data_IF_943668821000
#
_entry.id   IF_943668821000
#
_cell.length_a   1.000
_cell.length_b   1.000
_cell.length_c   1.000
_cell.angle_alpha   90.00
_cell.angle_beta   90.00
_cell.angle_gamma   90.00
#
_symmetry.space_group_name_H-M   'P 1'
#
loop_
_entity.id
_entity.type
_entity.pdbx_description
1 polymer ?
#
# COMPACT_ATOMS: atom_id res chain seq x y z
N UNK A 1 -2.42 9.63 12.27
CA UNK A 1 -3.00 8.73 12.86
C UNK A 1 -3.00 7.35 12.25
N UNK A 2 -2.87 6.10 13.16
CA UNK A 2 -2.55 4.91 12.60
C UNK A 2 -3.54 4.61 12.14
N UNK A 3 -3.05 3.71 10.44
CA UNK A 3 -4.44 3.49 9.87
C UNK A 3 -5.33 1.86 10.53
N UNK A 4 -4.49 1.36 11.02
CA UNK A 4 -5.74 0.21 12.07
C UNK A 4 -6.57 0.49 13.65
N UNK A 5 -5.67 1.73 14.00
CA UNK A 5 -6.28 2.48 14.99
C UNK A 5 -7.75 2.74 13.94
N UNK A 6 -7.53 3.66 13.10
CA UNK A 6 -8.86 4.62 12.53
C UNK A 6 -9.71 3.77 12.32
N UNK A 7 -9.63 2.22 11.64
CA UNK A 7 -10.29 1.49 11.42
C UNK A 7 -10.74 0.97 12.56
N UNK A 8 -10.23 0.18 13.61
CA UNK A 8 -10.46 -0.20 14.93
C UNK A 8 -11.93 0.58 15.54
N UNK A 9 -11.49 1.98 15.70
CA UNK A 9 -12.49 2.69 15.64
C UNK A 9 -13.44 2.95 15.65
N UNK A 10 -14.01 2.23 14.28
CA UNK A 10 -15.50 2.03 13.72
C UNK A 10 -15.87 3.77 12.76
N UNK A 11 -14.69 4.37 12.78
CA UNK A 11 -14.88 6.03 12.57
C UNK A 11 -15.16 6.04 10.68
N UNK A 12 -14.78 5.20 10.57
CA UNK A 12 -14.72 4.98 8.68
C UNK A 12 -14.91 3.55 8.64
N UNK A 13 -15.93 3.89 7.13
CA UNK A 13 -15.88 2.58 6.54
C UNK A 13 -14.18 2.57 5.47
N UNK A 14 -14.24 1.42 4.87
CA UNK A 14 -13.53 1.19 3.65
C UNK A 14 -14.10 2.33 2.61
N UNK A 15 -13.29 3.14 2.07
CA UNK A 15 -13.36 4.06 0.62
C UNK A 15 -14.13 5.46 1.16
N UNK A 16 -14.19 5.26 2.31
CA UNK A 16 -14.11 7.56 2.54
C UNK A 16 -12.97 8.06 2.82
N UNK A 17 -11.51 7.53 2.79
CA UNK A 17 -10.61 7.59 2.20
C UNK A 17 -10.36 8.16 0.86
N UNK A 18 -8.65 8.14 0.73
CA UNK A 18 -8.26 7.56 -0.70
C UNK A 18 -8.26 6.52 -1.39
N UNK A 19 -8.71 5.49 -0.48
CA UNK A 19 -8.67 4.00 -1.24
C UNK A 19 -8.92 4.08 -2.54
N UNK A 20 -9.82 4.51 -3.11
CA UNK A 20 -10.31 4.49 -4.23
C UNK A 20 -10.39 5.53 -5.31
N UNK A 21 -9.80 6.35 -5.17
CA UNK A 21 -9.78 8.30 -6.12
C UNK A 21 -9.44 7.41 -6.79
N UNK A 22 -8.31 6.26 -7.50
CA UNK A 22 -8.03 6.31 -8.70
C UNK A 22 -9.40 5.79 -9.93
N UNK A 23 -10.46 4.47 -8.89
CA UNK A 23 -11.58 4.00 -9.49
C UNK A 23 -12.82 5.54 -10.09
N UNK A 24 -12.64 6.38 -9.11
CA UNK A 24 -13.51 7.61 -9.07
C UNK A 24 -12.34 8.56 -10.75
N UNK A 25 -11.22 8.21 -11.14
CA UNK A 25 -10.76 8.63 -12.39
C UNK A 25 -11.09 8.25 -13.41
N UNK A 26 -10.96 6.71 -12.75
CA UNK A 26 -10.73 5.28 -14.50
C UNK A 26 -12.32 6.07 -14.95
N UNK A 27 -13.48 5.59 -14.14
CA UNK A 27 -14.57 5.69 -14.81
C UNK A 27 -15.23 6.70 -15.05
N UNK A 28 -14.97 8.03 -14.86
CA UNK A 28 -15.00 9.12 -15.38
C UNK A 28 -16.85 9.23 -14.56
N UNK A 29 -16.99 8.98 -13.18
CA UNK A 29 -18.11 8.81 -13.22
C UNK A 29 -17.71 9.58 -11.76
N UNK A 30 -18.56 10.11 -11.16
CA UNK A 30 -18.32 10.85 -9.82
C UNK A 30 -18.62 9.50 -8.74
N UNK A 31 -17.40 8.47 -8.42
CA UNK A 31 -17.84 7.31 -7.81
C UNK A 31 -17.53 7.58 -6.33
N UNK A 32 -17.71 9.13 -5.42
CA UNK A 32 -18.31 9.79 -4.57
C UNK A 32 -19.34 9.60 -4.75
N UNK A 33 -20.03 9.54 -5.89
CA UNK A 33 -21.17 9.16 -5.97
C UNK A 33 -21.65 7.69 -5.85
N UNK A 34 -20.99 6.80 -6.55
CA UNK A 34 -21.13 5.66 -6.60
C UNK A 34 -20.77 4.95 -5.12
N UNK A 35 -19.63 4.47 -4.93
CA UNK A 35 -19.53 4.72 -3.34
C UNK A 35 -20.73 5.26 -1.92
N UNK A 36 -20.72 6.47 -2.31
CA UNK A 36 -22.25 7.14 -1.60
C UNK A 36 -23.60 6.27 -1.91
N UNK A 37 -23.87 5.75 -2.91
CA UNK A 37 -24.60 5.16 -3.99
C UNK A 37 -25.19 3.62 -3.21
N UNK A 38 -23.60 2.79 -3.23
CA UNK A 38 -23.60 2.00 -3.00
C UNK A 38 -23.54 1.97 -1.16
N UNK A 39 -23.31 2.88 -0.50
CA UNK A 39 -23.20 3.07 0.62
C UNK A 39 -24.63 3.61 1.10
N UNK A 40 -24.85 4.71 0.26
CA UNK A 40 -26.59 4.44 -0.14
C UNK A 40 -27.69 3.50 0.63
N UNK A 41 -27.27 3.03 -0.45
CA UNK A 41 -27.63 1.15 -0.78
C UNK A 41 -27.82 0.20 0.62
N UNK A 42 -26.57 0.86 0.90
CA UNK A 42 -25.97 0.25 2.39
C UNK A 42 -26.46 0.55 3.68
N UNK A 43 -27.34 1.62 3.70
CA UNK A 43 -28.06 2.29 4.49
C UNK A 43 -29.76 1.74 4.46
N UNK A 44 -30.37 1.35 3.33
CA UNK A 44 -31.54 0.91 3.08
C UNK A 44 -31.30 -0.49 3.04
N UNK A 45 -30.14 -1.50 2.88
CA UNK A 45 -29.91 -2.63 3.15
C UNK A 45 -29.62 -3.04 4.49
N UNK A 46 -30.07 -3.56 5.13
CA UNK A 46 -29.70 -4.16 6.78
C UNK A 46 -28.09 -4.18 6.62
N UNK A 47 -27.59 -3.92 7.80
CA UNK A 47 -26.10 -4.09 8.07
C UNK A 47 -26.27 -5.68 8.05
N UNK A 48 -24.84 -6.11 7.06
CA UNK A 48 -24.32 -7.99 6.89
C UNK A 48 -25.19 -7.83 5.91
N UNK A 49 -26.26 -7.22 4.88
CA UNK A 49 -26.24 -7.26 3.77
C UNK A 49 -26.11 -6.49 2.54
N UNK A 50 -25.01 -5.70 2.50
CA UNK A 50 -24.27 -4.58 1.91
C UNK A 50 -23.14 -5.71 1.38
N UNK A 51 -23.26 -6.34 0.41
CA UNK A 51 -21.79 -6.85 -0.29
C UNK A 51 -20.92 -6.04 -1.10
N UNK A 52 -20.06 -5.41 -0.11
CA UNK A 52 -18.80 -4.27 -1.28
C UNK A 52 -18.64 -5.54 -2.25
N UNK A 53 -18.18 -5.30 -3.32
CA UNK A 53 -17.58 -6.29 -4.26
C UNK A 53 -16.38 -6.69 -3.43
N UNK A 54 -16.87 -7.85 -3.73
CA UNK A 54 -15.64 -9.15 -2.85
C UNK A 54 -14.06 -8.61 -3.04
N UNK A 55 -13.74 -8.18 -3.94
CA UNK A 55 -12.44 -7.53 -4.28
C UNK A 55 -12.10 -5.89 -3.13
N UNK A 56 -13.37 -5.31 -3.17
CA UNK A 56 -12.97 -3.68 -2.67
C UNK A 56 -13.08 -4.37 -0.75
N UNK A 57 -13.68 -4.93 -0.23
CA UNK A 57 -13.92 -5.87 1.01
C UNK A 57 -12.21 -6.76 1.37
N UNK A 58 -11.70 -7.27 0.45
CA UNK A 58 -10.65 -8.29 0.68
C UNK A 58 -9.61 -7.34 0.79
N UNK A 59 -9.36 -5.95 0.14
CA UNK A 59 -8.82 -4.81 -0.21
C UNK A 59 -7.92 -4.14 0.66
N UNK A 60 -9.26 -3.56 1.77
CA UNK A 60 -9.10 -2.68 2.80
C UNK A 60 -9.10 -3.59 3.57
N UNK A 61 -9.73 -4.85 4.09
CA UNK A 61 -9.56 -5.93 5.64
C UNK A 61 -8.20 -6.28 5.64
N UNK A 62 -8.06 -6.87 4.17
CA UNK A 62 -6.47 -7.67 4.12
C UNK A 62 -5.40 -7.04 4.33
N UNK A 63 -5.37 -5.72 4.04
CA UNK A 63 -4.64 -4.46 4.37
C UNK A 63 -4.71 -3.45 5.30
N UNK A 64 -5.78 -2.65 5.39
CA UNK A 64 -5.46 -0.87 5.79
C UNK A 64 -5.94 -1.11 7.09
N UNK A 65 -6.97 -2.16 6.96
CA UNK A 65 -6.81 -2.66 8.81
C UNK A 65 -6.32 -2.84 9.80
N UNK A 66 -5.17 -3.89 8.88
CA UNK A 66 -3.89 -4.48 9.84
C UNK A 66 -2.88 -3.12 9.60
N UNK A 67 -2.76 -2.36 9.05
CA UNK A 67 -1.75 -1.40 8.78
C UNK A 67 -1.49 -0.85 10.07
N UNK A 68 -0.34 -1.17 10.53
CA UNK A 68 0.00 -0.25 12.28
C UNK A 68 0.82 0.64 12.37
N UNK A 69 1.03 1.49 11.19
CA UNK A 69 1.84 2.63 10.94
C UNK A 69 0.99 4.09 10.88
N UNK A 70 1.59 5.30 11.16
CA UNK A 70 0.80 6.55 10.55
C UNK A 70 1.30 7.10 8.88
N UNK A 71 2.41 5.89 7.68
CA UNK A 71 3.00 6.63 6.75
C UNK A 71 2.00 6.89 6.05
N UNK A 72 2.42 7.65 4.62
CA UNK A 72 1.73 7.39 3.96
C UNK A 72 1.67 6.78 2.59
N UNK A 73 1.23 6.25 2.27
CA UNK A 73 0.91 5.14 1.00
C UNK A 73 -0.05 6.01 -0.10
N UNK A 74 0.78 4.68 -1.19
CA UNK A 74 0.27 5.36 -2.55
C UNK A 74 -1.14 5.72 -3.12
N UNK A 75 -1.48 6.64 -3.57
CA UNK A 75 -3.01 6.88 -3.65
C UNK A 75 -3.26 5.63 -4.96
N UNK A 76 -2.45 5.17 -5.65
CA UNK A 76 -2.67 5.09 -7.12
C UNK A 76 -1.95 3.35 -6.99
N UNK A 77 -2.80 2.31 -6.90
CA UNK A 77 -1.90 0.86 -6.57
C UNK A 77 -2.12 0.05 -7.89
N UNK A 78 -2.01 0.31 -9.01
CA UNK A 78 -2.16 0.01 -10.15
C UNK A 78 -1.75 0.45 -11.59
N UNK A 79 -1.39 2.02 -11.46
CA UNK A 79 -1.14 2.27 -12.55
C UNK A 79 0.14 2.61 -12.83
N UNK A 80 0.05 2.58 -14.22
CA UNK A 80 1.57 2.94 -14.80
C UNK A 80 2.47 4.14 -14.15
N UNK A 81 3.71 4.11 -14.34
CA UNK A 81 4.72 4.53 -13.90
C UNK A 81 5.14 5.82 -14.56
N UNK A 82 4.17 6.04 -15.45
CA UNK A 82 4.58 7.13 -16.44
C UNK A 82 3.53 8.25 -16.15
N UNK A 83 2.09 7.73 -15.18
CA UNK A 83 1.69 8.71 -14.30
C UNK A 83 2.04 10.09 -13.87
N UNK A 84 2.37 11.33 -13.87
CA UNK A 84 3.05 11.91 -12.78
C UNK A 84 2.30 12.55 -11.67
N UNK A 85 1.47 11.57 -11.50
CA UNK A 85 0.42 11.63 -10.22
C UNK A 85 0.85 10.60 -9.21
N UNK A 86 2.27 10.80 -8.34
CA UNK A 86 2.78 10.10 -7.23
C UNK A 86 2.45 10.42 -6.06
N UNK A 87 0.92 10.77 -5.63
CA UNK A 87 0.62 11.15 -4.28
C UNK A 87 0.26 10.10 -3.39
N UNK A 88 1.04 10.39 -2.44
CA UNK A 88 0.54 9.26 -1.01
C UNK A 88 -0.35 10.10 -0.42
N UNK A 89 -0.97 9.57 0.77
CA UNK A 89 -2.04 9.71 1.55
C UNK A 89 -1.95 9.20 2.64
N UNK A 90 -2.48 9.87 3.89
CA UNK A 90 -2.42 9.47 5.25
C UNK A 90 -3.96 9.83 5.95
N UNK A 91 -4.27 8.96 7.06
CA UNK A 91 -5.30 9.47 8.05
C UNK A 91 -4.50 10.55 9.00
N UNK A 92 -5.02 11.80 8.93
CA UNK A 92 -4.61 12.82 10.32
C UNK A 92 -6.24 12.70 10.78
N UNK A 93 -5.57 13.16 12.05
CA UNK A 93 -7.02 14.33 13.35
C UNK A 93 -7.69 15.20 12.46
N UNK A 94 -9.24 15.57 12.90
CA UNK A 94 -9.83 16.75 12.15
C UNK A 94 -9.31 18.02 12.25
N UNK A 95 -8.44 18.11 13.49
CA UNK A 95 -7.61 19.22 13.96
C UNK A 95 -6.76 19.50 12.48
N UNK A 96 -6.33 18.38 11.73
CA UNK A 96 -5.62 18.73 10.98
C UNK A 96 -5.62 20.09 10.22
N UNK A 97 -4.55 21.32 10.01
CA UNK A 97 -4.89 22.68 9.17
C UNK A 97 -5.18 22.60 7.72
N UNK A 98 -4.23 21.96 7.10
CA UNK A 98 -3.45 21.18 5.96
C UNK A 98 -3.44 20.29 5.68
N UNK A 99 -5.03 20.07 4.71
CA UNK A 99 -5.35 18.72 4.18
C UNK A 99 -4.52 18.14 2.63
N UNK A 100 -4.05 19.41 2.47
CA UNK A 100 -3.36 19.19 0.83
C UNK A 100 -4.25 18.38 0.03
N UNK A 101 -5.46 18.93 -0.03
CA UNK A 101 -6.38 18.43 -0.87
C UNK A 101 -6.98 17.11 -0.92
N UNK A 102 -6.92 16.68 0.73
CA UNK A 102 -7.79 15.82 1.19
C UNK A 102 -8.82 16.13 2.03
N UNK A 103 -9.53 15.64 3.27
CA UNK A 103 -10.76 16.11 3.16
C UNK A 103 -11.11 15.61 4.59
N UNK A 104 -12.08 16.92 5.20
CA UNK A 104 -12.75 16.38 6.49
C UNK A 104 -13.93 14.82 6.68
N UNK A 105 -13.80 14.23 7.05
CA UNK A 105 -14.45 12.87 7.06
C UNK A 105 -15.85 13.48 7.87
N UNK A 106 -17.14 13.14 7.60
CA UNK A 106 -18.29 13.53 7.96
C UNK A 106 -18.86 12.15 8.81
N UNK A 107 -19.15 12.09 10.19
CA UNK A 107 -19.83 10.76 10.56
C UNK A 107 -20.71 10.35 9.90
N UNK A 108 -20.46 9.30 9.40
CA UNK A 108 -20.87 8.70 8.33
C UNK A 108 -21.36 7.04 8.63
N UNK A 109 -21.86 6.90 10.59
CA UNK A 109 -22.77 6.11 11.36
C UNK A 109 -23.25 6.71 11.67
N UNK A 110 -24.21 6.20 12.07
CA UNK A 110 -25.70 6.90 13.14
C UNK A 110 -24.55 6.51 14.89
N UNK A 111 -24.08 5.88 15.03
CA UNK A 111 -22.69 5.51 15.77
C UNK A 111 -22.04 6.69 16.68
N UNK A 112 -21.84 7.67 15.78
CA UNK A 112 -21.33 8.94 15.86
C UNK A 112 -19.58 8.93 15.15
N UNK A 113 -19.33 7.54 14.49
CA UNK A 113 -17.34 6.98 14.33
C UNK A 113 -16.81 8.45 14.04
N UNK A 114 -17.36 9.14 12.84
CA UNK A 114 -16.71 10.01 11.83
C UNK A 114 -15.69 11.31 12.00
N UNK A 115 -16.35 11.43 13.97
CA UNK A 115 -16.09 12.65 14.50
C UNK A 115 -14.43 12.49 14.97
N UNK A 116 -13.52 13.35 14.26
CA UNK A 116 -12.31 13.78 14.77
C UNK A 116 -11.59 13.16 13.44
N UNK A 117 -11.63 12.48 12.72
CA UNK A 117 -11.12 12.00 11.54
C UNK A 117 -10.94 12.83 10.08
N UNK A 118 -9.98 12.76 9.47
CA UNK A 118 -9.47 13.25 7.89
C UNK A 118 -8.50 13.01 7.67
N UNK A 119 -8.45 12.81 6.49
CA UNK A 119 -7.59 12.39 5.72
C UNK A 119 -6.96 13.35 4.19
N UNK A 120 -5.27 13.17 4.07
CA UNK A 120 -4.69 14.38 3.07
C UNK A 120 -3.83 13.72 2.28
N UNK A 121 -3.64 14.23 1.44
CA UNK A 121 -2.51 14.13 0.83
C UNK A 121 -1.05 14.55 1.18
N UNK A 122 0.02 13.74 1.28
CA UNK A 122 1.40 13.79 1.57
C UNK A 122 2.16 14.64 0.60
N UNK A 123 3.11 15.31 1.47
CA UNK A 123 4.08 15.83 0.71
C UNK A 123 5.81 15.07 0.79
N UNK A 124 6.24 14.74 -0.42
CA UNK A 124 8.15 14.20 -0.46
C UNK A 124 9.09 14.83 0.72
N UNK A 125 9.33 14.13 1.50
CA UNK A 125 10.47 14.67 2.61
C UNK A 125 9.72 15.48 3.51
N UNK A 126 8.23 15.60 3.74
CA UNK A 126 7.74 16.61 4.92
C UNK A 126 6.94 15.58 6.05
N UNK A 127 6.03 14.24 4.82
CA UNK A 127 5.38 13.22 5.78
C UNK A 127 6.52 12.25 5.90
N UNK A 128 6.41 10.88 6.39
CA UNK A 128 6.86 10.24 7.17
C UNK A 128 6.27 9.19 5.78
N UNK A 129 6.89 8.65 4.46
CA UNK A 129 6.22 7.72 3.55
C UNK A 129 6.60 6.25 3.85
N UNK A 130 5.72 5.16 2.92
CA UNK A 130 6.15 3.82 2.96
C UNK A 130 7.01 3.51 1.80
N UNK A 131 6.92 4.84 1.03
CA UNK A 131 7.41 4.72 -0.51
C UNK A 131 9.35 4.55 0.25
N UNK A 132 9.60 5.60 1.39
CA UNK A 132 11.21 6.01 1.54
C UNK A 132 11.21 4.55 2.70
N UNK A 133 10.67 3.25 2.68
CA UNK A 133 11.52 2.10 3.71
C UNK A 133 11.68 1.57 2.24
N UNK A 134 13.36 0.60 2.68
CA UNK A 134 13.61 -0.04 1.71
C UNK A 134 12.88 -1.33 2.18
N UNK A 135 12.07 -1.77 0.11
CA UNK A 135 11.95 -3.10 0.42
C UNK A 135 12.11 -4.62 1.66
N UNK A 136 13.41 -4.59 1.88
CA UNK A 136 13.66 -5.78 2.90
C UNK A 136 13.16 -5.27 4.44
N UNK A 137 12.69 -3.90 5.17
CA UNK A 137 12.68 -3.58 5.91
C UNK A 137 11.57 -3.76 6.13
N UNK A 138 10.77 -3.46 4.68
CA UNK A 138 9.29 -3.29 4.92
C UNK A 138 8.68 -4.64 4.82
N UNK A 139 9.13 -5.70 4.36
CA UNK A 139 9.27 -7.27 4.76
C UNK A 139 9.23 -7.96 5.38
N UNK A 140 10.72 -7.37 6.49
CA UNK A 140 10.76 -7.91 7.64
C UNK A 140 9.57 -6.95 8.90
N UNK A 141 9.32 -5.81 8.94
CA UNK A 141 8.39 -5.56 9.58
C UNK A 141 6.76 -6.12 9.25
N UNK A 142 6.52 -6.59 8.39
CA UNK A 142 5.36 -6.81 7.94
C UNK A 142 5.20 -8.27 8.63
N UNK A 143 6.60 -9.00 8.91
CA UNK A 143 6.36 -10.09 8.98
C UNK A 143 6.42 -10.09 11.02
N UNK A 144 7.32 -9.03 11.63
CA UNK A 144 7.05 -8.73 12.80
C UNK A 144 5.53 -7.99 13.37
N UNK A 145 4.88 -7.54 12.49
CA UNK A 145 3.50 -7.27 12.72
C UNK A 145 2.60 -8.34 13.16
N UNK A 146 2.84 -9.06 12.28
CA UNK A 146 2.41 -10.66 11.91
C UNK A 146 2.13 -11.35 13.28
N UNK A 147 3.46 -11.16 13.94
CA UNK A 147 3.49 -11.53 15.23
C UNK A 147 3.45 -11.15 16.45
N UNK A 148 3.19 -9.53 16.21
CA UNK A 148 2.92 -8.99 17.66
C UNK A 148 1.41 -9.31 17.65
N UNK A 149 0.51 -9.09 16.53
CA UNK A 149 -0.81 -9.01 16.55
C UNK A 149 -1.45 -10.06 17.00
N UNK A 150 -0.70 -11.54 17.01
CA UNK A 150 -1.14 -12.76 17.67
C UNK A 150 -1.63 -13.39 16.30
N UNK A 151 -1.44 -12.93 15.22
CA UNK A 151 -1.97 -13.30 13.74
C UNK A 151 -1.57 -14.41 13.31
N UNK A 152 -0.79 -15.47 14.15
CA UNK A 152 0.49 -16.34 13.59
C UNK A 152 -0.73 -17.50 13.30
N UNK A 153 -1.97 -17.68 13.42
CA UNK A 153 -2.41 -18.61 12.91
C UNK A 153 -3.85 -18.42 12.04
N UNK A 154 -4.36 -17.42 11.86
CA UNK A 154 -5.66 -16.98 10.80
C UNK A 154 -4.80 -15.92 9.96
N UNK A 155 -4.99 -16.46 8.88
CA UNK A 155 -4.86 -15.50 7.74
C UNK A 155 -5.01 -14.26 7.50
N UNK A 156 -6.89 -14.21 7.92
CA UNK A 156 -7.42 -13.25 8.03
C UNK A 156 -6.79 -12.15 8.69
N UNK A 157 -5.76 -12.23 9.85
CA UNK A 157 -5.57 -11.03 10.83
C UNK A 157 -4.02 -10.51 10.34
N UNK A 158 -3.37 -11.12 9.59
CA UNK A 158 -2.35 -11.26 8.32
C UNK A 158 -2.11 -9.96 7.61
N UNK A 159 -1.35 -9.00 7.25
CA UNK A 159 -1.03 -7.91 6.50
C UNK A 159 -0.85 -8.60 4.87
N UNK A 160 -1.45 -8.17 4.35
CA UNK A 160 -1.11 -9.03 2.44
C UNK A 160 -0.18 -8.01 2.61
N UNK A 161 1.30 -8.76 2.22
CA UNK A 161 2.76 -8.19 1.76
C UNK A 161 2.74 -7.88 -0.14
N UNK A 162 1.64 -8.61 -0.74
CA UNK A 162 1.88 -7.98 -2.00
C UNK A 162 1.12 -6.66 -2.20
N UNK A 163 -0.05 -6.24 -1.04
CA UNK A 163 -0.66 -5.02 -1.16
C UNK A 163 0.43 -4.30 -0.49
N UNK A 164 1.03 -4.23 0.60
CA UNK A 164 2.20 -3.77 0.99
C UNK A 164 2.60 -3.00 0.22
N UNK A 165 3.44 -3.73 -0.05
CA UNK A 165 4.51 -3.76 -1.32
C UNK A 165 3.81 -2.17 -2.41
N UNK A 166 2.26 -2.76 -2.81
CA UNK A 166 2.02 -1.83 -3.96
C UNK A 166 1.72 -0.53 -3.57
N UNK A 167 1.51 -0.72 -1.79
CA UNK A 167 1.04 0.66 -1.38
C UNK A 167 2.22 1.73 -0.66
N UNK A 168 3.40 0.69 -0.84
CA UNK A 168 5.04 1.60 -0.84
C UNK A 168 5.34 1.85 -2.04
N UNK A 169 5.41 1.12 -2.99
CA UNK A 169 6.38 1.10 -4.53
C UNK A 169 5.00 1.36 -5.39
N UNK A 170 5.65 2.03 -6.25
CA UNK A 170 4.82 1.69 -7.85
C UNK A 170 4.31 0.35 -8.82
N UNK A 171 3.69 0.18 -9.06
CA UNK A 171 3.32 -1.48 -9.56
C UNK A 171 3.65 -0.72 -10.92
N UNK A 172 3.99 -1.60 -12.28
CA UNK A 172 4.48 -1.25 -14.06
C UNK A 172 3.48 -2.28 -14.04
N UNK A 173 1.82 -1.47 -14.34
CA UNK A 173 1.01 -2.65 -14.60
C UNK A 173 0.92 -3.07 -16.11
N UNK A 174 1.19 -2.40 -16.84
CA UNK A 174 2.39 -3.46 -18.53
C UNK A 174 3.44 -4.07 -18.83
N UNK A 175 3.73 -4.43 -17.82
CA UNK A 175 5.26 -5.20 -17.64
C UNK A 175 4.85 -6.52 -16.21
N UNK A 176 5.35 -7.18 -16.80
CA UNK A 176 5.41 -8.76 -16.15
C UNK A 176 6.92 -9.16 -16.12
N UNK A 177 6.76 -9.85 -15.11
CA UNK A 177 8.79 -10.60 -14.49
C UNK A 177 9.12 -11.30 -15.93
N UNK A 178 8.26 -11.57 -16.28
CA UNK A 178 8.78 -12.76 -17.42
C UNK A 178 9.77 -11.79 -18.59
N UNK A 179 9.11 -11.11 -18.97
CA UNK A 179 9.45 -9.40 -19.74
C UNK A 179 11.07 -9.05 -19.43
N UNK A 180 11.17 -8.59 -17.83
CA UNK A 180 12.02 -8.01 -17.01
C UNK A 180 13.23 -9.43 -16.89
N UNK A 181 12.91 -10.02 -16.40
CA UNK A 181 14.08 -11.29 -15.62
C UNK A 181 15.08 -12.04 -16.63
N UNK A 182 15.05 -12.39 -17.77
CA UNK A 182 16.36 -12.69 -19.06
C UNK A 182 17.02 -11.58 -18.96
N UNK A 183 16.76 -10.17 -19.05
CA UNK A 183 17.21 -8.85 -19.11
C UNK A 183 18.01 -8.63 -17.68
N UNK A 184 17.43 -8.92 -16.58
CA UNK A 184 17.49 -8.93 -15.26
C UNK A 184 18.87 -10.00 -15.21
N UNK A 185 18.84 -11.00 -15.33
CA UNK A 185 19.78 -12.22 -14.74
C UNK A 185 21.01 -11.79 -15.86
N UNK A 186 21.32 -10.95 -16.68
CA UNK A 186 22.36 -11.24 -17.66
C UNK A 186 22.38 -9.83 -17.25
N UNK A 187 22.24 -8.66 -16.67
CA UNK A 187 22.61 -7.90 -16.28
C UNK A 187 22.15 -6.73 -17.48
N UNK A 188 22.13 -7.14 -18.01
CA UNK A 188 21.31 -6.27 -19.34
C UNK A 188 20.43 -4.88 -19.23
N UNK A 189 21.00 -3.85 -18.10
CA UNK A 189 20.34 -2.91 -17.57
C UNK A 189 19.53 -2.03 -18.63
N UNK A 190 20.64 -1.84 -19.38
CA UNK A 190 20.20 -0.58 -20.48
C UNK A 190 19.36 -1.10 -21.34
N UNK A 191 18.58 -2.58 -21.31
CA UNK A 191 17.87 -2.95 -22.28
C UNK A 191 16.54 -3.27 -21.24
N UNK A 192 16.50 -2.77 -20.18
CA UNK A 192 15.61 -3.33 -19.76
C UNK A 192 14.03 -2.22 -20.03
N UNK A 193 12.90 -2.11 -20.26
CA UNK A 193 11.77 -2.18 -20.24
C UNK A 193 11.96 -0.12 -19.98
N UNK A 194 11.59 0.86 -20.74
CA UNK A 194 11.81 2.07 -20.16
C UNK A 194 11.28 2.55 -19.32
N UNK A 195 10.02 2.00 -18.86
CA UNK A 195 9.73 2.40 -17.44
C UNK A 195 9.94 1.88 -16.07
N UNK A 196 10.72 0.77 -16.11
CA UNK A 196 11.71 -0.30 -15.20
C UNK A 196 13.32 0.69 -15.04
N UNK A 197 13.23 0.69 -16.37
CA UNK A 197 15.15 1.57 -16.32
C UNK A 197 14.67 2.87 -15.72
N UNK A 198 13.73 3.68 -15.50
CA UNK A 198 13.89 5.00 -15.43
C UNK A 198 13.55 4.91 -13.55
N UNK A 199 12.75 4.10 -13.48
CA UNK A 199 12.22 3.75 -11.83
C UNK A 199 13.17 3.46 -11.22
N UNK A 200 13.97 2.31 -11.52
CA UNK A 200 15.58 2.29 -10.56
C UNK A 200 16.69 2.94 -11.10
N UNK A 201 16.98 3.88 -12.38
CA UNK A 201 17.73 5.22 -12.08
C UNK A 201 17.15 6.34 -11.18
N UNK A 202 16.00 6.23 -11.02
CA UNK A 202 15.42 7.12 -9.86
C UNK A 202 15.90 6.76 -8.46
N UNK A 203 16.48 5.60 -8.29
CA UNK A 203 16.61 5.06 -6.75
C UNK A 203 15.74 5.05 -5.94
N UNK A 204 14.14 4.77 -6.72
CA UNK A 204 13.21 4.03 -6.25
C UNK A 204 12.96 2.35 -6.66
N UNK A 205 12.08 1.89 -5.47
CA UNK A 205 11.62 0.17 -5.20
C UNK A 205 10.37 0.71 -6.52
N UNK A 206 10.29 -0.35 -6.93
CA UNK A 206 9.09 -0.65 -7.95
C UNK A 206 8.32 -2.18 -8.10
N UNK A 207 7.24 -2.27 -7.97
CA UNK A 207 6.73 -3.76 -8.41
C UNK A 207 6.42 -3.70 -9.30
N UNK A 208 6.74 -5.52 -9.55
CA UNK A 208 6.15 -6.05 -10.81
C UNK A 208 5.54 -7.25 -10.52
N UNK A 209 3.99 -7.48 -11.28
CA UNK A 209 3.58 -8.49 -11.11
C UNK A 209 4.04 -9.28 -12.36
N UNK A 210 4.32 -11.15 -11.36
CA UNK A 210 4.47 -11.95 -12.52
C UNK A 210 3.42 -12.50 -12.99
N UNK A 211 1.92 -12.26 -13.15
CA UNK A 211 1.07 -12.64 -14.00
C UNK A 211 0.62 -10.87 -14.28
N UNK A 212 0.08 -11.10 -15.89
CA UNK A 212 -0.84 -10.13 -16.59
C UNK A 212 -2.11 -9.90 -15.51
N UNK A 213 -2.56 -11.10 -14.58
CA UNK A 213 -3.92 -10.47 -14.25
C UNK A 213 -4.00 -9.26 -12.68
N UNK A 214 -2.93 -9.35 -12.53
CA UNK A 214 -2.21 -8.51 -11.61
C UNK A 214 -2.54 -8.98 -9.83
N UNK A 215 -2.75 -10.25 -10.26
CA UNK A 215 -2.79 -11.27 -8.52
C UNK A 215 -1.53 -12.49 -8.16
N UNK A 216 -1.32 -12.86 -7.57
CA UNK A 216 -0.29 -13.71 -6.80
C UNK A 216 0.47 -12.97 -6.78
N UNK A 217 2.23 -13.74 -7.32
CA UNK A 217 3.26 -13.22 -6.94
C UNK A 217 3.84 -12.28 -7.63
N UNK A 218 4.79 -11.38 -6.99
CA UNK A 218 5.32 -10.28 -7.25
C UNK A 218 6.60 -10.55 -7.37
N UNK A 219 7.27 -9.15 -8.10
CA UNK A 219 8.99 -9.12 -7.89
C UNK A 219 8.90 -7.73 -7.73
N UNK A 220 9.78 -7.34 -6.53
CA UNK A 220 9.88 -6.10 -6.33
C UNK A 220 11.61 -5.80 -6.39
N UNK A 221 11.80 -4.80 -7.35
CA UNK A 221 13.18 -4.08 -8.02
C UNK A 221 13.38 -2.88 -7.11
N UNK A 222 14.82 -2.66 -6.62
CA UNK A 222 15.41 -1.52 -5.86
C UNK A 222 17.35 -1.33 -6.00
N UNK A 223 17.63 -0.87 -7.16
CA UNK A 223 18.58 -1.02 -7.72
C UNK A 223 19.49 -1.90 -8.25
N UNK A 224 20.38 -2.51 -7.62
CA UNK A 224 20.91 -4.01 -8.09
C UNK A 224 19.73 -5.49 -7.40
N UNK A 225 18.88 -4.59 -6.30
CA UNK A 225 18.24 -5.58 -5.42
C UNK A 225 17.03 -6.31 -6.69
N UNK A 226 16.78 -7.52 -6.63
CA UNK A 226 15.77 -8.14 -6.94
C UNK A 226 15.02 -9.29 -5.81
N UNK A 227 13.92 -8.87 -5.44
CA UNK A 227 12.86 -10.11 -4.27
C UNK A 227 12.08 -10.53 -4.70
N UNK A 228 11.79 -11.82 -4.98
CA UNK A 228 10.64 -12.18 -5.04
C UNK A 228 9.36 -12.66 -4.49
N UNK A 229 8.30 -12.27 -4.28
CA UNK A 229 6.93 -12.56 -3.33
C UNK A 229 6.30 -13.46 -3.74
N UNK A 230 6.37 -14.58 -3.17
CA UNK A 230 5.68 -15.71 -4.07
C UNK A 230 4.61 -16.44 -3.10
N UNK A 231 3.54 -16.45 -3.58
CA UNK A 231 2.30 -16.56 -2.71
C UNK A 231 2.02 -18.22 -2.48
N UNK A 232 2.22 -18.70 -1.28
CA UNK A 232 2.40 -20.08 -0.62
C UNK A 232 2.06 -20.10 0.74
N UNK A 233 1.12 -20.98 1.16
CA UNK A 233 0.60 -21.13 2.45
C UNK A 233 1.25 -21.73 3.21
N UNK A 234 2.32 -21.52 3.27
CA UNK A 234 3.83 -21.85 3.96
C UNK A 234 4.25 -21.38 4.65
N UNK A 235 4.08 -20.43 4.15
CA UNK A 235 5.25 -18.82 4.29
C UNK A 235 4.38 -18.40 6.06
N UNK A 236 5.32 -18.85 7.06
CA UNK A 236 5.04 -18.76 8.85
C UNK A 236 4.38 -17.59 8.96
N UNK A 237 4.37 -16.52 8.26
CA UNK A 237 4.02 -15.10 8.99
C UNK A 237 2.70 -14.23 7.91
N UNK A 238 2.78 -14.64 6.78
CA UNK A 238 2.11 -14.36 5.71
C UNK A 238 1.62 -14.77 4.52
N UNK A 239 0.63 -15.06 3.62
CA UNK A 239 0.53 -15.59 2.87
C UNK A 239 1.46 -15.51 1.30
N UNK A 240 2.63 -14.53 1.71
CA UNK A 240 3.79 -14.46 0.84
C UNK A 240 4.88 -14.71 1.68
N UNK A 241 5.75 -15.58 0.82
CA UNK A 241 7.30 -16.02 1.17
C UNK A 241 7.81 -15.05 0.49
N UNK A 242 8.82 -14.37 0.76
CA UNK A 242 9.98 -13.89 -0.11
C UNK A 242 10.95 -14.09 0.30
N UNK A 243 11.92 -14.04 -0.78
CA UNK A 243 13.53 -14.31 -1.21
C UNK A 243 14.20 -13.68 -1.85
N UNK A 244 15.28 -13.49 -1.88
CA UNK A 244 16.10 -12.55 -2.64
C UNK A 244 16.32 -13.23 -4.30
N UNK A 245 16.25 -13.06 -5.12
CA UNK A 245 16.27 -13.65 -6.34
C UNK A 245 17.92 -12.77 -6.70
N UNK A 246 18.74 -11.41 -6.54
CA UNK A 246 20.40 -11.23 -6.64
C UNK A 246 20.21 -9.70 -6.10
N UNK A 247 21.50 -9.75 -5.77
CA UNK A 247 21.80 -8.32 -5.36
C UNK A 247 21.87 -7.72 -3.92
N UNK A 248 21.07 -8.77 -2.99
CA UNK A 248 20.88 -8.65 -1.61
C UNK A 248 22.08 -9.23 -0.55
N UNK A 249 22.96 -9.66 -1.33
CA UNK A 249 24.02 -9.67 -0.13
C UNK A 249 25.12 -8.81 0.27
N UNK A 250 24.59 -7.80 -0.81
CA UNK A 250 25.57 -6.55 0.08
C UNK A 250 25.07 -5.87 1.23
N UNK A 251 23.72 -5.78 0.91
CA UNK A 251 23.16 -5.32 2.33
C UNK A 251 22.99 -5.69 3.59
N UNK A 252 23.19 -6.97 3.96
CA UNK A 252 23.54 -7.79 4.81
C UNK A 252 25.00 -7.52 4.77
N UNK A 253 25.81 -6.90 4.67
CA UNK A 253 27.37 -6.86 4.73
C UNK A 253 27.86 -5.06 5.20
N UNK A 254 26.77 -4.41 5.25
CA UNK A 254 26.60 -2.60 5.11
C UNK A 254 25.62 -2.56 6.55
N UNK A 255 26.08 -2.54 7.44
CA UNK A 255 25.59 -1.42 8.95
C UNK A 255 24.72 -0.35 8.00
N UNK A 256 23.56 -0.15 8.46
CA UNK A 256 22.54 0.95 7.89
C UNK A 256 22.85 1.87 8.38
N UNK A 257 23.52 3.12 7.11
CA UNK A 257 23.90 4.55 7.95
C UNK A 257 22.84 4.62 8.81
N UNK A 258 23.25 4.95 10.34
CA UNK A 258 22.55 5.37 11.23
C UNK A 258 21.57 6.28 11.03
N UNK A 259 20.28 6.23 10.60
CA UNK A 259 19.31 7.68 9.82
C UNK A 259 19.25 8.05 11.51
N UNK A 260 19.75 9.61 11.67
CA UNK A 260 19.37 10.18 12.89
C UNK A 260 17.61 10.22 13.40
N UNK A 261 17.53 9.75 14.61
CA UNK A 261 15.80 9.21 14.96
C UNK A 261 15.29 10.95 14.62
N UNK A 262 14.09 11.23 13.23
CA UNK A 262 13.53 12.49 13.44
C UNK A 262 13.26 12.78 15.11
N UNK A 263 13.59 13.84 15.42
CA UNK A 263 13.28 14.45 17.15
C UNK A 263 12.05 14.39 16.51
N UNK A 264 11.35 13.78 17.51
CA UNK A 264 9.77 14.03 17.64
C UNK A 264 9.12 14.91 18.48
N UNK A 265 8.97 16.07 17.36
CA UNK A 265 8.24 17.12 17.94
C UNK A 265 6.75 16.97 18.91
N UNK A 266 6.94 16.88 20.08
CA UNK A 266 5.33 16.89 20.64
C UNK A 266 4.30 17.62 20.12
N UNK A 267 3.25 16.83 19.48
CA UNK A 267 2.13 17.59 19.45
C UNK A 267 0.95 17.16 19.87
#
# INVERSE_FOLDING_TARGET
MRWKEVYESGAIACGEGAEFVELEHAFQTNFTTFGRTVFKLSLIIPPGKLVMPHPAYEFCNSGYHKFQHRRCANVRQGQQYSEPDRRTWCYVGSACPDLRGGRLLLPSAPSGGGEGISWKFCQDGLDESLHDVPPRELMENATRWAVESGSMYYYNNVINLGWLMKWAYPLLADQVWADVEPLWKIGARHRLPEAVRRALEGGRPLVIDVQHDGHGSQVVLHGEEAWSLEVDKACPHTVYCYRCLSGCEKAASGSLPHRPAAKGDEL
#
